data_IF_468282020930
#
_entry.id   IF_468282020930
#
_cell.length_a   1.000
_cell.length_b   1.000
_cell.length_c   1.000
_cell.angle_alpha   90.00
_cell.angle_beta   90.00
_cell.angle_gamma   90.00
#
_symmetry.space_group_name_H-M   'P 1'
#
loop_
_entity.id
_entity.type
_entity.pdbx_description
1 polymer ?
#
# COMPACT_ATOMS: atom_id res chain seq x y z
N UNK A 1 -11.73 -0.60 -12.26
CA UNK A 1 -10.13 -0.69 -12.18
C UNK A 1 -9.65 -1.10 -11.12
N UNK A 2 -8.69 -2.24 -11.04
CA UNK A 2 -8.53 -2.62 -10.23
C UNK A 2 -6.96 -1.82 -9.70
N UNK A 3 -6.90 -1.04 -8.16
CA UNK A 3 -5.86 -0.11 -7.65
C UNK A 3 -5.15 -1.36 -6.84
N UNK A 4 -4.03 -0.64 -7.04
CA UNK A 4 -2.64 -1.22 -6.38
C UNK A 4 -1.87 -0.38 -5.89
N UNK A 5 -1.78 -0.68 -4.77
CA UNK A 5 -0.61 0.01 -3.47
C UNK A 5 1.07 -0.56 -3.78
N UNK A 6 1.64 0.03 -3.61
CA UNK A 6 3.28 -0.19 -3.81
C UNK A 6 4.07 -0.21 -2.53
N UNK A 7 4.16 -0.51 -1.13
CA UNK A 7 5.35 0.21 -0.30
C UNK A 7 6.29 -0.16 -0.23
N UNK A 8 7.08 0.91 -0.01
CA UNK A 8 8.65 0.82 0.14
C UNK A 8 8.96 1.48 1.55
N UNK A 9 10.26 1.40 2.00
CA UNK A 9 10.84 2.26 2.87
C UNK A 9 11.56 3.34 2.26
N UNK A 10 12.10 3.22 0.82
CA UNK A 10 12.96 4.05 0.49
C UNK A 10 12.88 4.93 -0.85
N UNK A 11 12.34 6.27 -0.96
CA UNK A 11 12.26 7.18 -1.67
C UNK A 11 13.33 6.71 -2.89
N UNK A 12 14.71 5.77 -3.03
CA UNK A 12 15.52 5.62 -4.05
C UNK A 12 14.59 4.76 -4.78
N UNK A 13 13.98 3.61 -3.75
CA UNK A 13 13.67 2.15 -4.55
C UNK A 13 12.25 2.48 -5.31
N UNK A 14 11.33 3.22 -4.33
CA UNK A 14 9.98 4.22 -5.08
C UNK A 14 10.08 4.35 -6.47
N UNK A 15 11.34 5.63 -6.40
CA UNK A 15 11.65 5.65 -7.94
C UNK A 15 12.10 4.53 -9.06
N UNK A 16 13.04 4.07 -8.62
CA UNK A 16 13.23 2.98 -9.39
C UNK A 16 11.82 1.77 -9.93
N UNK A 17 11.18 1.63 -8.53
CA UNK A 17 9.77 0.73 -9.27
C UNK A 17 9.34 1.45 -10.27
N UNK A 18 9.03 2.87 -10.41
CA UNK A 18 7.85 3.33 -10.94
C UNK A 18 8.48 3.30 -12.47
N UNK A 19 10.40 3.82 -12.58
CA UNK A 19 10.99 3.60 -13.91
C UNK A 19 11.13 1.83 -14.23
N UNK A 20 10.62 1.09 -13.53
CA UNK A 20 10.85 -0.39 -14.16
C UNK A 20 8.95 -0.32 -14.36
N UNK A 21 8.24 -0.17 -13.91
CA UNK A 21 6.85 0.03 -14.45
C UNK A 21 6.78 0.70 -15.84
N UNK A 22 6.96 1.90 -16.09
CA UNK A 22 6.99 2.59 -17.05
C UNK A 22 7.39 1.86 -18.26
N UNK A 23 8.50 0.70 -18.20
CA UNK A 23 9.10 0.17 -18.92
C UNK A 23 8.46 -1.00 -19.53
N UNK A 24 7.50 -1.81 -18.61
CA UNK A 24 6.15 -2.56 -19.29
C UNK A 24 5.47 -2.08 -19.71
N UNK A 25 5.23 -0.80 -19.64
CA UNK A 25 4.03 -0.35 -20.77
C UNK A 25 2.96 0.70 -19.52
N UNK A 26 3.28 0.73 -18.03
CA UNK A 26 1.98 2.25 -17.82
C UNK A 26 2.38 3.35 -18.14
N UNK A 27 1.85 4.27 -18.45
CA UNK A 27 2.03 5.60 -18.53
C UNK A 27 2.14 6.42 -17.06
N UNK A 28 3.09 7.54 -17.56
CA UNK A 28 3.14 8.19 -16.00
C UNK A 28 1.89 9.06 -15.32
N UNK A 29 0.55 8.76 -16.09
CA UNK A 29 -0.97 9.09 -15.43
C UNK A 29 -1.43 7.85 -14.22
N UNK A 30 -0.58 6.69 -14.96
CA UNK A 30 -0.98 5.28 -14.59
C UNK A 30 -0.31 5.36 -12.76
N UNK A 31 0.38 5.70 -12.33
CA UNK A 31 1.82 5.55 -11.44
C UNK A 31 2.06 6.77 -10.93
N UNK A 32 1.20 6.91 -9.64
CA UNK A 32 1.28 7.87 -8.76
C UNK A 32 2.24 7.68 -7.53
N UNK A 33 2.84 8.51 -7.39
CA UNK A 33 4.31 8.66 -6.19
C UNK A 33 4.02 9.32 -4.92
N UNK A 34 4.07 9.03 -3.81
CA UNK A 34 3.71 9.78 -2.54
C UNK A 34 4.76 9.24 -1.42
N UNK A 35 5.42 9.78 -1.02
CA UNK A 35 6.45 10.09 0.26
C UNK A 35 6.19 11.05 1.57
N UNK A 36 5.18 11.78 1.37
CA UNK A 36 5.01 12.46 2.46
C UNK A 36 5.39 13.56 2.19
N UNK A 37 6.72 14.33 1.23
CA UNK A 37 6.93 15.35 1.40
C UNK A 37 6.02 16.10 -0.23
N UNK A 38 5.75 17.55 0.40
CA UNK A 38 4.57 18.12 -0.40
C UNK A 38 5.80 19.13 -1.53
N UNK A 39 6.75 18.65 -1.85
CA UNK A 39 7.66 19.08 -2.53
C UNK A 39 7.71 18.84 -4.47
N UNK A 40 7.34 17.28 -4.57
CA UNK A 40 7.23 16.87 -5.55
C UNK A 40 6.15 17.70 -6.69
N UNK A 41 6.67 17.89 -7.88
CA UNK A 41 6.09 18.86 -8.52
C UNK A 41 4.60 17.98 -8.98
N UNK A 42 4.43 16.79 -9.45
CA UNK A 42 3.08 16.49 -9.71
C UNK A 42 2.24 16.35 -8.70
N UNK A 43 2.87 16.35 -7.36
CA UNK A 43 1.63 16.11 -6.49
C UNK A 43 1.11 17.40 -5.75
N UNK A 44 2.36 18.44 -6.15
CA UNK A 44 1.69 19.71 -6.08
C UNK A 44 0.21 20.56 -7.17
N UNK A 45 0.68 19.70 -7.75
CA UNK A 45 -0.08 19.98 -9.54
C UNK A 45 -1.47 19.42 -9.11
N UNK A 46 -1.35 18.55 -8.49
CA UNK A 46 -2.53 17.70 -8.26
C UNK A 46 -3.32 18.28 -6.95
N UNK A 47 -2.69 18.78 -6.00
CA UNK A 47 -3.19 19.28 -4.96
C UNK A 47 -3.71 20.88 -5.24
N UNK A 48 -2.88 21.81 -6.29
CA UNK A 48 -3.75 22.51 -6.59
C UNK A 48 -5.07 22.54 -7.52
N UNK A 49 -5.04 21.36 -8.42
CA UNK A 49 -6.45 21.11 -8.79
C UNK A 49 -7.26 20.70 -7.98
N UNK A 50 -6.97 19.82 -6.42
CA UNK A 50 -7.81 19.45 -6.12
C UNK A 50 -8.39 20.41 -5.06
N UNK A 51 -7.90 21.73 -4.58
CA UNK A 51 -8.38 22.88 -4.26
C UNK A 51 -9.19 23.53 -4.77
N UNK A 52 -8.76 24.29 -6.20
CA UNK A 52 -10.24 24.95 -6.80
C UNK A 52 -11.33 24.02 -7.07
N UNK A 53 -11.03 22.76 -7.31
CA UNK A 53 -12.13 21.69 -7.19
C UNK A 53 -13.09 22.23 -5.72
N UNK A 54 -12.58 21.97 -4.63
CA UNK A 54 -12.97 22.14 -3.02
C UNK A 54 -12.98 23.19 -2.28
N UNK A 55 -13.06 24.12 -2.98
CA UNK A 55 -13.07 25.66 -2.87
C UNK A 55 -14.21 26.15 -1.91
N UNK A 56 -13.94 26.40 -1.16
CA UNK A 56 -15.07 26.85 0.29
C UNK A 56 -15.77 25.45 1.00
N UNK A 57 -15.33 24.03 0.70
CA UNK A 57 -15.79 23.00 1.23
C UNK A 57 -14.91 22.46 2.19
N UNK A 58 -13.72 22.42 1.76
CA UNK A 58 -12.64 21.72 2.50
C UNK A 58 -12.21 23.12 3.72
N UNK A 59 -11.97 22.63 5.36
CA UNK A 59 -11.59 23.55 6.28
C UNK A 59 -10.74 22.58 7.23
N UNK A 60 -9.48 21.89 6.39
CA UNK A 60 -8.50 20.96 7.16
C UNK A 60 -7.17 21.95 7.09
N UNK A 61 -6.55 21.28 7.88
CA UNK A 61 -4.83 21.94 7.69
C UNK A 61 -4.47 21.06 6.55
N UNK A 62 -3.72 22.26 6.00
CA UNK A 62 -2.46 21.77 4.66
C UNK A 62 -2.49 20.54 4.47
N UNK A 63 -1.72 19.71 5.56
CA UNK A 63 -1.11 18.31 5.56
C UNK A 63 -2.20 17.34 5.20
N UNK A 64 -3.35 17.79 5.39
CA UNK A 64 -4.58 16.67 5.43
C UNK A 64 -5.12 16.92 4.56
N UNK A 65 -5.72 18.30 3.81
CA UNK A 65 -6.14 18.24 2.37
C UNK A 65 -5.34 17.78 1.59
N UNK A 66 -3.78 18.07 1.79
CA UNK A 66 -2.68 17.34 0.45
C UNK A 66 -3.31 15.97 0.10
N UNK A 67 -3.11 15.24 1.72
CA UNK A 67 -3.70 13.42 1.60
C UNK A 67 -5.10 13.44 1.16
N UNK A 68 -6.01 13.95 1.20
CA UNK A 68 -7.17 14.16 0.51
C UNK A 68 -7.29 13.97 -0.98
N UNK A 69 -6.28 15.02 -1.80
CA UNK A 69 -6.06 15.37 -2.92
C UNK A 69 -5.24 14.29 -3.36
N UNK A 70 -4.17 13.78 -2.78
CA UNK A 70 -3.79 12.56 -3.11
C UNK A 70 -4.96 11.09 -2.98
N UNK A 71 -5.13 10.99 -2.47
CA UNK A 71 -6.70 9.54 -1.89
C UNK A 71 -7.32 9.55 -3.62
N UNK A 72 -7.91 11.23 -3.58
CA UNK A 72 -8.79 11.20 -4.50
C UNK A 72 -8.35 11.34 -5.72
N UNK A 73 -6.99 11.42 -6.27
CA UNK A 73 -6.32 11.53 -7.37
C UNK A 73 -5.91 10.06 -7.77
N UNK A 74 -5.56 9.20 -6.82
CA UNK A 74 -5.31 7.79 -6.79
C UNK A 74 -6.77 7.17 -7.37
N UNK A 75 -7.87 7.15 -6.43
CA UNK A 75 -8.88 7.03 -6.50
C UNK A 75 -9.52 7.03 -8.34
N UNK A 76 -9.82 8.51 -8.58
CA UNK A 76 -10.03 8.21 -9.78
C UNK A 76 -9.02 8.42 -11.47
N UNK A 77 -8.10 8.99 -11.39
CA UNK A 77 -6.78 8.66 -12.18
C UNK A 77 -5.93 7.53 -12.01
N UNK A 78 -5.06 7.22 -11.12
CA UNK A 78 -3.78 6.44 -11.16
C UNK A 78 -4.35 5.15 -10.83
N UNK A 79 -3.42 4.45 -11.75
CA UNK A 79 -3.78 2.83 -11.34
C UNK A 79 -2.98 2.05 -10.69
N UNK A 80 -1.83 2.89 -9.92
CA UNK A 80 -0.33 2.52 -8.64
C UNK A 80 -0.45 3.40 -8.13
N UNK A 81 -0.12 3.36 -6.82
CA UNK A 81 0.34 3.96 -5.79
C UNK A 81 1.79 3.79 -5.49
N UNK A 82 2.88 4.17 -5.73
CA UNK A 82 3.85 3.43 -4.58
C UNK A 82 4.39 4.78 -3.71
N UNK A 83 4.24 3.94 -2.56
CA UNK A 83 4.20 5.24 -1.23
C UNK A 83 5.41 4.62 -0.04
N UNK A 84 6.17 5.77 0.51
CA UNK A 84 6.51 5.17 1.94
C UNK A 84 5.87 5.28 2.70
N UNK A 85 6.29 4.78 4.06
CA UNK A 85 5.69 4.55 5.28
C UNK A 85 4.87 5.66 5.51
N UNK A 86 5.95 6.91 5.69
CA UNK A 86 5.89 8.11 5.99
C UNK A 86 4.71 9.14 5.28
N UNK A 87 4.97 8.51 3.88
CA UNK A 87 3.76 8.89 3.13
C UNK A 87 2.18 8.59 2.99
N UNK A 88 2.35 6.95 3.43
CA UNK A 88 0.83 6.42 3.66
C UNK A 88 0.34 6.51 5.02
N UNK A 89 0.92 7.70 5.86
CA UNK A 89 0.51 7.59 7.37
C UNK A 89 -0.94 8.47 6.98
N UNK A 90 -2.20 7.91 7.45
CA UNK A 90 -3.27 8.50 7.67
C UNK A 90 -3.77 8.78 5.94
N UNK A 91 -3.56 7.76 5.17
CA UNK A 91 -4.18 7.95 4.16
C UNK A 91 -4.91 6.65 4.16
N UNK A 92 -6.49 6.47 3.98
CA UNK A 92 -7.97 5.71 3.63
C UNK A 92 -7.58 5.25 1.86
N UNK A 93 -6.93 4.32 1.88
CA UNK A 93 -7.51 3.22 0.85
C UNK A 93 -8.60 2.52 0.75
N UNK A 94 -9.00 2.11 0.91
CA UNK A 94 -10.46 1.74 1.29
C UNK A 94 -10.55 0.90 0.05
N UNK A 95 -10.74 1.70 -1.33
CA UNK A 95 -11.01 1.29 -2.32
C UNK A 95 -10.00 0.93 -3.00
N UNK A 96 -8.93 0.29 -2.87
CA UNK A 96 -7.44 -0.78 -2.71
C UNK A 96 -7.70 -1.89 -2.07
N UNK A 97 -7.77 -3.24 -2.57
CA UNK A 97 -7.67 -4.33 -2.40
C UNK A 97 -6.41 -4.67 -2.64
N UNK A 98 -5.73 -4.55 -3.36
CA UNK A 98 -3.97 -5.13 -3.67
C UNK A 98 -3.02 -4.02 -3.14
N UNK A 99 -2.51 -4.90 -2.02
CA UNK A 99 -1.38 -4.25 -1.25
C UNK A 99 -0.21 -5.12 -1.89
N UNK A 100 1.13 -4.51 -2.16
CA UNK A 100 2.15 -5.26 -2.48
C UNK A 100 3.62 -4.54 -1.81
N UNK A 101 4.02 -5.28 -0.62
CA UNK A 101 5.47 -4.99 -0.08
C UNK A 101 6.67 -5.43 -0.50
N UNK A 102 6.97 -4.50 -0.80
CA UNK A 102 8.16 -4.47 -2.07
C UNK A 102 9.74 -4.70 -1.09
N UNK A 103 9.86 -3.79 0.11
CA UNK A 103 10.48 -4.53 0.70
C UNK A 103 10.11 -4.83 2.22
N UNK A 104 10.75 -5.71 3.33
CA UNK A 104 9.88 -6.21 4.39
C UNK A 104 10.74 -5.15 5.40
N UNK A 105 9.83 -4.25 6.23
CA UNK A 105 10.11 -3.56 7.45
C UNK A 105 10.22 -4.63 8.21
N UNK A 106 11.63 -4.20 8.85
CA UNK A 106 12.05 -4.58 10.24
C UNK A 106 11.15 -5.17 11.28
N UNK A 107 10.15 -4.38 11.55
CA UNK A 107 8.90 -4.38 12.57
C UNK A 107 7.96 -4.95 11.63
N UNK A 108 7.53 -5.93 11.95
CA UNK A 108 6.16 -6.61 11.54
C UNK A 108 4.60 -5.92 11.98
N UNK A 109 4.73 -5.19 12.71
CA UNK A 109 3.37 -4.26 12.87
C UNK A 109 3.54 -2.95 11.98
N UNK A 110 4.40 -2.55 10.96
CA UNK A 110 4.51 -2.12 9.89
C UNK A 110 3.33 -2.25 8.56
N UNK A 111 4.01 -3.71 8.60
CA UNK A 111 2.78 -5.07 7.61
C UNK A 111 1.50 -4.42 8.12
N UNK A 112 1.00 -4.72 9.57
CA UNK A 112 -0.33 -4.71 9.82
C UNK A 112 -0.51 -3.58 9.38
N UNK A 113 -0.30 -2.10 9.73
CA UNK A 113 -0.52 -0.76 9.52
C UNK A 113 -0.32 -0.71 8.05
N UNK A 114 0.01 -0.99 7.01
CA UNK A 114 0.43 -1.04 5.97
C UNK A 114 -1.17 -1.70 5.00
N UNK A 115 -1.44 -2.97 5.56
CA UNK A 115 -2.84 -3.36 4.79
C UNK A 115 -3.30 -2.96 5.74
N UNK A 116 -3.62 -2.25 6.97
CA UNK A 116 -4.86 -1.90 7.28
C UNK A 116 -5.37 -0.17 7.21
N UNK A 117 -4.18 0.06 5.61
CA UNK A 117 -4.84 1.17 4.99
C UNK A 117 -5.75 1.02 4.13
N UNK A 118 -5.89 -0.54 3.90
CA UNK A 118 -6.82 -0.90 2.73
C UNK A 118 -7.76 -1.43 3.66
N UNK A 119 -7.56 -2.66 4.12
CA UNK A 119 -8.38 -2.92 4.91
C UNK A 119 -9.05 -2.62 6.19
N UNK A 120 -10.27 -2.01 6.10
CA UNK A 120 -11.24 -1.19 7.68
C UNK A 120 -12.46 -1.89 7.09
N UNK A 121 -13.04 -0.84 7.93
CA UNK A 121 -14.69 -1.49 7.73
C UNK A 121 -15.20 -0.32 6.66
N UNK A 122 -15.92 -0.96 6.02
CA UNK A 122 -16.25 -1.11 4.45
C UNK A 122 -15.87 -1.38 3.36
N UNK A 123 -14.37 -2.14 3.51
CA UNK A 123 -14.49 -2.81 2.38
C UNK A 123 -14.80 -3.65 1.94
N UNK A 124 -15.31 -3.52 0.70
CA UNK A 124 -16.35 -4.49 0.01
C UNK A 124 -15.86 -6.02 -0.36
N UNK A 125 -14.53 -6.01 -0.73
CA UNK A 125 -13.72 -6.68 -1.54
C UNK A 125 -12.71 -7.57 -0.59
N UNK A 126 -11.89 -8.57 -0.64
CA UNK A 126 -10.83 -9.32 -0.03
C UNK A 126 -9.59 -8.39 -0.41
N UNK A 127 -8.58 -8.56 0.75
CA UNK A 127 -7.70 -7.43 0.70
C UNK A 127 -6.67 -8.56 0.23
N UNK A 128 -5.68 -8.39 -0.69
CA UNK A 128 -4.68 -9.89 -1.49
C UNK A 128 -2.91 -8.81 -0.94
N UNK A 129 -2.69 -8.91 0.30
CA UNK A 129 -1.19 -8.44 0.29
C UNK A 129 -0.25 -9.41 -0.21
N UNK A 130 0.46 -9.01 -0.90
CA UNK A 130 1.86 -9.61 -1.33
C UNK A 130 3.38 -8.99 -0.76
N UNK A 131 3.92 -9.50 -0.60
CA UNK A 131 5.23 -9.41 0.20
C UNK A 131 6.17 -10.14 -0.61
N UNK A 132 6.89 -9.00 -1.35
CA UNK A 132 8.30 -9.60 -2.00
C UNK A 132 9.56 -9.79 -0.90
N UNK A 133 10.30 -11.03 -1.36
CA UNK A 133 11.06 -11.83 -0.25
C UNK A 133 12.29 -11.69 -1.03
N UNK A 134 13.63 -11.07 -0.76
CA UNK A 134 14.96 -11.34 -0.81
C UNK A 134 15.57 -12.87 -0.19
N UNK A 135 15.53 -13.74 -0.76
CA UNK A 135 16.02 -15.09 -0.14
C UNK A 135 17.34 -15.21 0.09
N UNK A 136 18.04 -14.17 -0.14
CA UNK A 136 19.32 -14.27 -0.46
C UNK A 136 20.09 -13.28 0.56
N UNK A 137 18.77 -12.52 1.66
CA UNK A 137 18.96 -11.45 2.52
C UNK A 137 18.78 -12.52 4.19
N UNK A 138 19.42 -12.90 4.82
CA UNK A 138 19.26 -12.93 6.00
C UNK A 138 18.45 -12.44 7.03
N UNK A 139 18.69 -10.91 6.81
CA UNK A 139 17.61 -10.26 7.32
C UNK A 139 16.03 -10.45 7.02
N UNK A 140 15.86 -10.55 5.79
CA UNK A 140 14.63 -10.80 5.21
C UNK A 140 14.22 -11.82 5.53
N UNK A 141 14.82 -12.92 5.46
CA UNK A 141 14.17 -13.92 6.31
C UNK A 141 13.57 -14.49 7.34
N UNK A 142 14.81 -13.60 8.06
CA UNK A 142 14.24 -13.31 9.86
C UNK A 142 12.86 -12.82 10.05
N UNK A 143 12.57 -11.32 9.19
CA UNK A 143 11.61 -10.65 9.22
C UNK A 143 10.18 -11.70 8.90
N UNK A 144 10.26 -12.90 8.20
CA UNK A 144 9.29 -13.43 6.89
C UNK A 144 8.92 -14.84 8.44
N UNK A 145 9.97 -15.12 8.52
CA UNK A 145 10.08 -16.15 9.86
C UNK A 145 8.82 -15.92 10.78
N UNK A 146 9.19 -14.72 11.35
CA UNK A 146 8.84 -13.93 12.39
C UNK A 146 7.20 -13.25 11.99
N UNK A 147 6.65 -12.49 11.03
CA UNK A 147 5.67 -12.53 9.99
C UNK A 147 4.51 -14.12 10.02
N UNK A 148 5.21 -14.99 9.96
CA UNK A 148 4.42 -16.08 9.34
C UNK A 148 3.92 -16.68 10.44
N UNK A 149 4.88 -16.95 11.78
CA UNK A 149 4.32 -17.45 13.22
C UNK A 149 3.46 -16.56 13.83
N UNK A 150 3.69 -15.13 13.55
CA UNK A 150 2.42 -13.84 13.92
C UNK A 150 1.22 -14.56 13.42
N UNK A 151 1.76 -14.70 12.23
CA UNK A 151 0.29 -15.09 11.17
C UNK A 151 -0.56 -16.41 11.81
N UNK A 152 0.28 -17.14 11.57
CA UNK A 152 -0.31 -18.31 12.35
C UNK A 152 -0.87 -18.57 13.98
N UNK A 153 -0.45 -17.48 14.15
CA UNK A 153 -1.20 -17.89 15.56
C UNK A 153 -2.06 -16.43 15.88
N UNK A 154 -2.14 -15.58 14.81
CA UNK A 154 -3.84 -14.95 14.90
C UNK A 154 -4.65 -16.01 14.14
N UNK A 155 -4.26 -16.59 12.94
CA UNK A 155 -5.36 -18.07 12.69
C UNK A 155 -5.39 -18.88 14.12
N UNK A 156 -4.35 -19.12 14.68
CA UNK A 156 -4.72 -20.54 15.62
C UNK A 156 -5.86 -19.50 16.99
N UNK A 157 -6.02 -18.73 17.27
CA UNK A 157 -6.26 -17.64 18.25
C UNK A 157 -7.64 -17.06 17.50
N UNK A 158 -8.17 -16.80 16.57
CA UNK A 158 -8.85 -16.04 15.90
C UNK A 158 -9.74 -16.77 14.23
N UNK A 159 -9.48 -18.12 14.71
CA UNK A 159 -9.69 -19.03 13.50
C UNK A 159 -11.43 -19.11 13.40
N UNK A 160 -12.26 -18.32 14.23
CA UNK A 160 -13.56 -17.82 13.14
C UNK A 160 -13.93 -16.18 13.39
N UNK A 161 -12.70 -15.91 12.80
CA UNK A 161 -12.89 -14.42 12.45
C UNK A 161 -12.33 -13.92 11.26
N UNK A 162 -12.47 -14.87 10.01
CA UNK A 162 -12.31 -14.54 8.79
C UNK A 162 -12.54 -13.13 8.37
N UNK A 163 -13.01 -12.73 9.41
CA UNK A 163 -13.61 -10.72 9.27
C UNK A 163 -12.66 -9.51 9.52
N UNK A 164 -11.71 -10.13 10.52
CA UNK A 164 -10.84 -9.15 10.77
C UNK A 164 -9.35 -8.76 10.04
N UNK A 165 -8.86 -9.74 9.08
CA UNK A 165 -7.95 -9.81 8.28
C UNK A 165 -7.95 -10.35 7.10
N UNK A 166 -9.34 -10.34 6.39
CA UNK A 166 -9.56 -10.83 4.74
C UNK A 166 -8.90 -12.36 4.89
N UNK A 167 -10.26 -13.17 4.36
CA UNK A 167 -10.28 -14.87 4.53
C UNK A 167 -8.46 -14.95 3.89
N UNK A 168 -7.36 -15.86 4.30
CA UNK A 168 -6.38 -16.07 4.40
C UNK A 168 -6.82 -17.95 3.61
N UNK A 169 -7.06 -17.41 2.09
CA UNK A 169 -8.07 -19.12 1.97
C UNK A 169 -7.34 -20.43 2.08
N UNK A 170 -8.09 -21.09 2.76
CA UNK A 170 -7.93 -22.14 3.63
C UNK A 170 -7.36 -22.84 2.64
N UNK A 171 -5.74 -23.34 2.54
CA UNK A 171 -5.59 -24.25 1.52
C UNK A 171 -4.23 -24.43 0.39
N UNK A 172 -3.88 -22.89 0.40
CA UNK A 172 -2.57 -23.37 -0.33
C UNK A 172 -1.73 -22.36 0.99
N UNK A 173 -0.71 -22.57 0.92
CA UNK A 173 0.34 -22.31 2.18
C UNK A 173 0.84 -21.09 1.25
N UNK A 174 0.77 -19.84 2.67
CA UNK A 174 1.41 -18.82 2.35
C UNK A 174 2.78 -18.84 1.32
N UNK A 175 3.86 -20.12 1.60
CA UNK A 175 4.92 -20.21 1.00
C UNK A 175 4.68 -20.49 -0.60
N UNK A 176 3.96 -21.21 -1.05
CA UNK A 176 3.32 -21.66 -2.30
C UNK A 176 3.18 -20.40 -3.01
N UNK A 177 2.49 -19.44 -2.78
CA UNK A 177 2.19 -18.70 -3.30
C UNK A 177 3.09 -17.45 -3.66
N UNK A 178 4.16 -17.73 -2.90
CA UNK A 178 5.44 -16.84 -2.96
C UNK A 178 6.57 -17.59 -4.02
N UNK A 179 6.58 -19.15 -3.94
CA UNK A 179 6.86 -19.72 -4.76
C UNK A 179 6.13 -19.76 -6.69
N UNK A 180 5.39 -19.45 -6.98
CA UNK A 180 4.23 -19.75 -7.70
C UNK A 180 4.46 -18.20 -8.89
N UNK A 181 4.60 -17.18 -8.20
CA UNK A 181 5.20 -16.09 -9.09
C UNK A 181 6.75 -15.89 -9.79
#
# INVERSE_FOLDING_TARGET
PQKVVIFTESKRTQKYIAAELRKTGFEDEDILLFNGDFDDTMTKEIYKAWQVKNFGKANYGRSVEYKHAIVDYFRNNAKILICTDAGSEGLNLQFCNTVINYDLPWNPMKIEQRIGRCHRYGQEHDVVAINLLNTDNEADRRVYDILSKKFELFEGVFGASDVALGALESGVSFEKRILDI
#
